data_IF_695493495468
#
_entry.id   IF_695493495468
#
_cell.length_a   1.000
_cell.length_b   1.000
_cell.length_c   1.000
_cell.angle_alpha   90.00
_cell.angle_beta   90.00
_cell.angle_gamma   90.00
#
_symmetry.space_group_name_H-M   'P 1'
#
loop_
_entity.id
_entity.type
_entity.pdbx_description
1 polymer ?
#
# COMPACT_ATOMS: atom_id res chain seq x y z
N UNK A 1 -20.11 -2.19 12.10
CA UNK A 1 -20.66 -0.33 11.81
C UNK A 1 -22.13 -0.39 11.95
N UNK A 2 -23.11 -0.99 10.54
CA UNK A 2 -24.32 -1.08 11.05
C UNK A 2 -24.74 -1.00 12.15
N UNK A 3 -24.54 -2.13 12.92
CA UNK A 3 -24.93 -2.65 14.33
C UNK A 3 -24.64 -1.82 15.17
N UNK A 4 -23.78 -1.03 15.18
CA UNK A 4 -23.49 0.05 16.12
C UNK A 4 -24.03 1.58 15.81
N UNK A 5 -24.93 1.52 14.55
CA UNK A 5 -25.90 2.78 14.24
C UNK A 5 -25.18 3.73 13.25
N UNK A 6 -24.22 3.17 12.51
CA UNK A 6 -23.17 3.74 11.39
C UNK A 6 -23.91 3.50 10.38
N UNK A 7 -23.60 3.68 9.03
CA UNK A 7 -23.76 2.98 7.98
C UNK A 7 -22.27 2.22 6.95
N UNK A 8 -22.65 1.52 6.04
CA UNK A 8 -21.69 1.07 5.49
C UNK A 8 -20.90 2.01 4.51
N UNK A 9 -20.78 2.86 4.15
CA UNK A 9 -20.26 4.06 3.96
C UNK A 9 -18.80 4.14 4.81
N UNK A 10 -19.38 4.41 6.51
CA UNK A 10 -18.26 4.64 7.14
C UNK A 10 -17.45 3.47 7.61
N UNK A 11 -17.67 2.34 7.23
CA UNK A 11 -17.19 0.89 7.38
C UNK A 11 -16.17 0.98 5.57
N UNK A 12 -16.26 1.40 4.95
CA UNK A 12 -15.46 1.46 3.62
C UNK A 12 -14.71 2.55 4.25
N UNK A 13 -14.73 3.56 4.79
CA UNK A 13 -14.19 4.93 5.23
C UNK A 13 -12.74 4.55 5.92
N UNK A 14 -13.38 3.22 7.20
CA UNK A 14 -12.28 3.25 8.06
C UNK A 14 -11.82 1.90 7.53
N UNK A 15 -11.81 0.95 6.76
CA UNK A 15 -11.55 0.09 6.33
C UNK A 15 -10.47 0.33 4.79
N UNK A 16 -10.74 0.81 3.82
CA UNK A 16 -10.72 0.75 2.70
C UNK A 16 -9.67 1.91 2.62
N UNK A 17 -10.67 3.25 2.58
CA UNK A 17 -10.01 4.94 2.22
C UNK A 17 -8.69 4.57 3.20
N UNK A 18 -9.19 3.92 4.51
CA UNK A 18 -7.89 4.80 5.63
C UNK A 18 -6.73 3.88 5.06
N UNK A 19 -7.01 2.67 4.73
CA UNK A 19 -5.66 1.63 4.26
C UNK A 19 -5.11 2.42 3.23
N UNK A 20 -5.82 3.24 1.93
CA UNK A 20 -5.25 3.63 0.65
C UNK A 20 -4.44 5.18 1.48
N UNK A 21 -4.81 5.58 2.10
CA UNK A 21 -4.38 6.84 2.81
C UNK A 21 -2.91 6.39 3.23
N UNK A 22 -2.77 5.37 3.99
CA UNK A 22 -2.11 4.77 4.84
C UNK A 22 -0.70 4.52 3.69
N UNK A 23 -1.90 3.56 2.58
CA UNK A 23 -0.18 3.14 1.74
C UNK A 23 0.12 4.26 0.53
N UNK A 24 -0.82 5.38 0.46
CA UNK A 24 -0.19 6.68 -0.47
C UNK A 24 0.80 7.25 0.28
N UNK A 25 0.65 7.38 2.14
CA UNK A 25 1.17 8.62 2.88
C UNK A 25 2.16 7.78 3.60
N UNK A 26 2.25 6.58 3.22
CA UNK A 26 3.32 5.94 3.72
C UNK A 26 4.95 6.36 3.94
N UNK A 27 5.45 6.55 5.15
CA UNK A 27 7.07 7.26 4.65
C UNK A 27 7.84 5.67 4.60
N UNK A 28 7.52 4.93 4.81
CA UNK A 28 8.53 3.58 5.39
C UNK A 28 8.19 2.24 4.64
N UNK A 29 6.87 2.42 3.46
CA UNK A 29 6.41 1.32 2.86
C UNK A 29 7.28 0.37 2.08
N UNK A 30 7.69 -0.93 2.29
CA UNK A 30 8.57 -1.57 1.87
C UNK A 30 8.20 -2.23 0.71
N UNK A 31 7.27 -2.49 0.56
CA UNK A 31 6.48 -2.85 -0.96
C UNK A 31 5.81 -1.73 -2.24
N UNK A 32 5.73 -0.68 -1.53
CA UNK A 32 5.58 0.22 -2.85
C UNK A 32 6.87 1.22 -2.50
N UNK A 33 7.27 2.15 -1.48
CA UNK A 33 7.86 3.14 -1.53
C UNK A 33 9.47 2.69 -2.05
N UNK A 34 9.80 1.59 -1.05
CA UNK A 34 11.10 0.76 -0.58
C UNK A 34 11.15 -0.02 -2.03
N UNK A 35 10.55 -0.60 -2.87
CA UNK A 35 10.83 -0.94 -4.38
C UNK A 35 11.16 -0.33 -5.01
N UNK A 36 10.39 0.77 -5.12
CA UNK A 36 10.41 2.25 -6.09
C UNK A 36 11.86 2.74 -5.89
N UNK A 37 12.21 3.23 -4.71
CA UNK A 37 13.23 3.59 -4.50
C UNK A 37 14.74 2.25 -4.55
N UNK A 38 14.60 1.46 -4.83
CA UNK A 38 15.57 0.05 -5.23
C UNK A 38 15.48 0.29 -6.44
N UNK A 39 14.53 0.56 -7.33
CA UNK A 39 14.78 0.20 -8.90
C UNK A 39 15.09 2.13 -9.42
N UNK A 40 14.84 3.07 -8.73
CA UNK A 40 15.25 4.41 -8.52
C UNK A 40 16.67 4.76 -8.48
N UNK A 41 17.30 3.33 -7.67
CA UNK A 41 19.00 3.77 -7.80
C UNK A 41 18.90 4.85 -6.62
N UNK A 42 18.58 4.81 -5.50
CA UNK A 42 18.67 5.64 -4.49
C UNK A 42 18.45 5.10 -3.32
N UNK A 43 19.00 5.34 -2.33
CA UNK A 43 18.91 4.97 -0.48
C UNK A 43 17.19 4.51 -0.57
N UNK A 44 17.22 3.41 0.24
CA UNK A 44 15.57 2.34 0.20
C UNK A 44 15.38 3.88 1.81
N UNK A 45 14.16 4.45 1.74
CA UNK A 45 13.34 5.40 2.24
C UNK A 45 14.23 6.70 2.88
N UNK A 46 15.21 6.86 1.89
CA UNK A 46 15.87 7.90 1.77
C UNK A 46 14.82 9.35 1.57
N UNK A 47 14.46 10.60 2.14
CA UNK A 47 13.48 11.44 2.05
C UNK A 47 11.82 11.38 2.62
N UNK A 48 12.60 10.36 3.88
CA UNK A 48 11.20 9.84 4.69
C UNK A 48 10.93 11.21 5.63
N UNK A 49 11.95 12.26 6.22
CA UNK A 49 11.31 13.68 6.47
C UNK A 49 10.01 13.87 5.87
N UNK A 50 10.16 14.06 4.87
CA UNK A 50 9.15 14.65 3.76
C UNK A 50 7.66 14.03 3.84
N UNK A 51 7.95 12.84 3.48
CA UNK A 51 6.64 11.48 3.22
C UNK A 51 6.13 12.13 4.89
N UNK A 52 6.98 11.54 6.07
CA UNK A 52 6.39 11.41 7.07
C UNK A 52 5.42 13.07 7.52
N UNK A 53 5.58 14.00 7.04
CA UNK A 53 4.82 15.21 7.06
C UNK A 53 3.25 14.94 6.13
N UNK A 54 3.88 14.70 4.99
CA UNK A 54 2.49 14.11 4.18
C UNK A 54 1.81 12.96 5.26
N UNK A 55 2.50 11.84 5.21
CA UNK A 55 1.75 11.19 6.24
C UNK A 55 0.69 11.54 7.41
N UNK A 56 1.31 12.66 8.30
CA UNK A 56 0.64 13.32 9.22
C UNK A 56 -0.72 14.11 8.21
N UNK A 57 -0.40 14.86 7.59
CA UNK A 57 -1.86 15.56 6.57
C UNK A 57 -2.31 14.68 6.06
N UNK A 58 -2.10 13.59 5.63
CA UNK A 58 -3.14 13.04 4.63
C UNK A 58 -4.11 11.93 5.88
N UNK A 59 -3.38 11.55 7.07
CA UNK A 59 -4.56 10.99 7.62
C UNK A 59 -4.92 11.83 8.64
N UNK A 60 -4.47 12.87 9.36
CA UNK A 60 -5.43 13.84 9.82
C UNK A 60 -6.58 14.48 8.82
N UNK A 61 -6.53 14.98 7.41
CA UNK A 61 -7.26 15.26 6.84
C UNK A 61 -8.43 14.02 6.62
N UNK A 62 -7.85 12.62 6.25
CA UNK A 62 -8.67 11.26 6.47
C UNK A 62 -9.14 10.97 7.69
N UNK A 63 -8.39 10.85 8.83
CA UNK A 63 -9.75 11.19 10.19
C UNK A 63 -10.54 12.06 10.05
N UNK A 64 -10.30 13.51 10.17
CA UNK A 64 -11.20 14.43 10.42
C UNK A 64 -12.48 14.20 9.22
N UNK A 65 -12.65 14.23 7.71
CA UNK A 65 -13.16 14.04 6.96
C UNK A 65 -13.83 12.84 7.46
N UNK A 66 -13.42 11.34 7.70
CA UNK A 66 -14.47 10.48 8.80
C UNK A 66 -15.03 10.51 9.72
N UNK A 67 -14.90 11.42 10.58
CA UNK A 67 -15.19 11.90 12.05
C UNK A 67 -16.37 12.98 11.51
N UNK A 68 -15.85 13.50 10.84
CA UNK A 68 -17.02 14.94 10.47
C UNK A 68 -18.10 13.93 10.00
N UNK A 69 -17.85 13.01 8.84
CA UNK A 69 -19.46 12.31 8.24
C UNK A 69 -20.08 11.18 9.39
N UNK A 70 -19.57 10.80 10.04
CA UNK A 70 -19.66 9.56 11.35
C UNK A 70 -20.49 10.32 11.76
N UNK A 71 -19.94 11.90 12.45
CA UNK A 71 -20.81 12.24 13.49
C UNK A 71 -22.47 13.01 12.99
N UNK A 72 -22.18 13.23 11.58
CA UNK A 72 -24.03 13.11 10.50
C UNK A 72 -24.52 12.32 10.49
N UNK A 73 -23.76 10.92 10.38
CA UNK A 73 -24.84 9.64 9.94
C UNK A 73 -25.11 9.55 11.21
N UNK A 74 -24.69 9.75 13.08
CA UNK A 74 -24.71 9.13 14.03
C UNK A 74 -26.37 10.20 14.68
N UNK A 75 -25.93 11.35 13.75
CA UNK A 75 -27.30 12.40 14.21
C UNK A 75 -27.93 12.30 13.54
N UNK A 76 -28.46 12.05 12.25
CA UNK A 76 -29.71 11.29 11.41
C UNK A 76 -29.20 10.44 10.23
N UNK A 77 -29.36 9.09 10.43
CA UNK A 77 -29.01 8.22 9.85
C UNK A 77 -29.92 8.34 8.67
N UNK A 78 -30.68 9.06 7.97
CA UNK A 78 -31.49 9.13 6.45
C UNK A 78 -30.85 9.91 5.68
N UNK A 79 -29.65 10.37 5.93
CA UNK A 79 -28.74 11.11 4.96
C UNK A 79 -27.77 10.09 4.38
N UNK A 80 -27.42 8.89 5.17
CA UNK A 80 -26.89 8.10 4.15
C UNK A 80 -27.65 7.82 2.87
N UNK A 81 -26.09 7.73 2.04
CA UNK A 81 -26.40 7.14 0.83
C UNK A 81 -27.06 5.85 0.62
N UNK A 82 -26.44 5.16 1.55
CA UNK A 82 -26.71 3.81 1.98
C UNK A 82 -27.48 3.23 3.15
N UNK A 83 -28.23 4.73 3.39
CA UNK A 83 -29.06 4.11 4.09
C UNK A 83 -30.77 3.03 3.64
N UNK A 84 -30.94 3.14 2.65
CA UNK A 84 -31.82 1.88 2.14
C UNK A 84 -31.39 0.63 1.99
N UNK A 85 -30.20 0.34 1.28
CA UNK A 85 -29.78 -0.84 0.80
C UNK A 85 -28.68 -1.36 2.65
N UNK A 86 -28.80 -0.54 3.68
CA UNK A 86 -28.27 -1.39 4.79
C UNK A 86 -29.16 -1.47 5.73
N UNK A 87 -30.90 -1.51 5.23
CA UNK A 87 -31.57 -2.46 5.25
C UNK A 87 -31.14 -3.71 6.01
N UNK A 88 -31.16 -4.15 4.64
CA UNK A 88 -30.18 -5.87 4.51
C UNK A 88 -29.22 -6.26 5.81
N UNK A 89 -28.42 -5.53 5.87
CA UNK A 89 -27.80 -5.40 7.69
C UNK A 89 -28.24 -5.06 8.73
N UNK A 90 -29.17 -4.34 8.90
CA UNK A 90 -29.94 -4.19 10.13
C UNK A 90 -30.85 -5.25 10.48
N UNK A 91 -31.59 -5.64 9.34
CA UNK A 91 -32.42 -6.86 9.57
C UNK A 91 -31.43 -8.30 9.54
N UNK A 92 -30.58 -8.40 9.22
CA UNK A 92 -29.58 -9.92 9.70
C UNK A 92 -28.63 -9.87 10.85
N UNK A 93 -28.62 -8.24 11.45
CA UNK A 93 -28.30 -7.93 12.75
C UNK A 93 -29.14 -8.31 14.11
N UNK A 94 -30.53 -7.98 13.74
CA UNK A 94 -31.58 -8.11 14.50
C UNK A 94 -32.03 -9.73 14.69
N UNK A 95 -31.44 -10.27 13.55
CA UNK A 95 -31.93 -11.92 13.47
C UNK A 95 -30.81 -12.71 14.06
N UNK A 96 -29.49 -12.32 14.04
CA UNK A 96 -28.66 -12.91 14.13
C UNK A 96 -28.05 -12.71 16.09
N UNK A 97 -28.20 -11.54 16.10
CA UNK A 97 -27.86 -10.69 17.62
C UNK A 97 -26.51 -10.20 17.13
N UNK A 98 -25.73 -9.53 18.35
CA UNK A 98 -24.48 -9.23 18.15
C UNK A 98 -23.52 -10.65 18.64
N UNK A 99 -22.70 -10.99 18.56
CA UNK A 99 -22.14 -12.36 19.00
C UNK A 99 -21.05 -11.47 20.06
N UNK A 100 -22.02 -11.76 21.35
CA UNK A 100 -20.97 -11.26 22.41
C UNK A 100 -20.02 -12.21 22.94
N UNK A 101 -19.79 -13.65 22.23
CA UNK A 101 -19.26 -14.55 22.16
C UNK A 101 -17.80 -14.36 22.58
N UNK A 102 -16.85 -13.64 21.87
CA UNK A 102 -15.66 -14.04 21.56
C UNK A 102 -14.79 -12.25 22.79
N UNK A 103 -14.47 -13.60 23.92
CA UNK A 103 -13.86 -12.01 25.23
C UNK A 103 -12.43 -11.95 24.37
N UNK A 104 -11.82 -10.57 24.54
CA UNK A 104 -10.73 -10.44 23.91
C UNK A 104 -9.56 -10.65 25.23
N UNK A 105 -8.80 -11.91 25.03
CA UNK A 105 -7.77 -13.02 26.04
C UNK A 105 -6.31 -12.57 25.91
N UNK A 106 -5.82 -13.07 26.66
CA UNK A 106 -4.04 -12.43 26.04
C UNK A 106 -3.19 -13.39 25.22
N UNK A 107 -3.89 -14.44 24.29
CA UNK A 107 -3.76 -14.85 23.12
C UNK A 107 -3.81 -13.74 21.92
N UNK A 108 -5.03 -13.54 22.05
CA UNK A 108 -5.29 -11.82 21.09
C UNK A 108 -4.08 -10.68 21.50
N UNK A 109 -3.73 -10.49 22.83
CA UNK A 109 -2.88 -9.25 22.87
C UNK A 109 -1.28 -9.78 22.52
N UNK A 110 -0.68 -11.06 22.59
CA UNK A 110 0.33 -11.70 22.52
C UNK A 110 0.45 -11.45 20.61
N UNK A 111 -0.19 -12.05 20.01
CA UNK A 111 -0.18 -12.26 18.48
C UNK A 111 -0.13 -10.32 18.11
N UNK A 112 -1.08 -8.76 18.49
CA UNK A 112 -0.94 -7.92 18.16
C UNK A 112 0.07 -7.40 18.78
N UNK A 113 1.01 -7.97 20.21
CA UNK A 113 2.27 -7.45 20.45
C UNK A 113 3.17 -7.73 19.54
N UNK A 114 3.02 -8.92 18.72
CA UNK A 114 4.10 -10.25 17.93
C UNK A 114 4.43 -8.73 16.62
N UNK A 115 2.94 -8.42 16.47
CA UNK A 115 2.78 -7.12 15.38
C UNK A 115 3.59 -5.87 15.90
N UNK A 116 3.43 -5.52 16.71
CA UNK A 116 4.12 -4.12 16.98
C UNK A 116 5.25 -4.12 17.13
N UNK A 117 5.89 -5.40 17.52
CA UNK A 117 7.26 -5.97 17.81
C UNK A 117 7.99 -5.83 16.34
N UNK A 118 7.57 -6.38 15.51
CA UNK A 118 8.24 -6.93 14.64
C UNK A 118 8.25 -5.61 13.76
N UNK A 119 7.11 -4.94 13.67
CA UNK A 119 6.77 -3.22 13.01
C UNK A 119 8.65 -2.95 13.42
N UNK A 120 8.55 -3.08 14.84
CA UNK A 120 9.48 -1.91 15.32
C UNK A 120 11.01 -2.52 14.93
N UNK A 121 10.69 -3.79 14.96
CA UNK A 121 12.27 -4.76 14.40
C UNK A 121 12.49 -4.17 12.95
N UNK A 122 11.92 -4.13 11.88
CA UNK A 122 11.98 -3.67 10.54
C UNK A 122 12.26 -2.49 10.34
N UNK A 123 11.82 -1.55 11.35
CA UNK A 123 12.44 -0.12 11.37
C UNK A 123 13.20 -0.08 11.90
N UNK A 124 13.33 -0.04 13.01
CA UNK A 124 14.90 -0.41 13.52
C UNK A 124 15.92 -0.88 12.74
N UNK A 125 15.20 -2.38 11.97
CA UNK A 125 16.97 -3.24 11.04
C UNK A 125 16.97 -2.33 9.95
N UNK A 126 15.77 -1.50 9.13
CA UNK A 126 16.31 -0.82 8.48
C UNK A 126 16.86 0.62 8.20
N UNK A 127 16.77 1.17 8.79
CA UNK A 127 17.48 2.62 9.50
C UNK A 127 18.81 2.34 10.27
N UNK A 128 18.70 1.00 11.19
CA UNK A 128 20.60 1.11 11.57
C UNK A 128 21.25 -0.04 11.06
N UNK A 129 20.28 -1.31 10.37
CA UNK A 129 21.77 -2.30 9.74
C UNK A 129 21.51 -2.33 8.12
N UNK A 130 21.00 -1.04 7.72
CA UNK A 130 20.54 -1.22 6.17
C UNK A 130 19.84 -2.68 6.04
N UNK A 131 18.86 -3.13 6.48
CA UNK A 131 17.91 -4.62 5.86
C UNK A 131 17.03 -3.83 4.74
N UNK A 132 17.34 -4.74 4.26
CA UNK A 132 16.45 -4.85 2.95
C UNK A 132 15.47 -6.18 2.39
N UNK A 133 14.86 -6.04 1.42
CA UNK A 133 13.26 -7.29 1.44
C UNK A 133 14.03 -8.20 1.84
N UNK A 134 14.92 -9.13 1.29
CA UNK A 134 15.59 -10.38 1.83
C UNK A 134 15.39 -10.33 3.79
N UNK A 135 15.63 -9.79 4.44
CA UNK A 135 16.13 -9.33 5.81
C UNK A 135 14.60 -9.24 6.30
N UNK A 136 13.29 -8.27 6.06
CA UNK A 136 12.40 -7.87 5.89
C UNK A 136 11.25 -8.91 5.59
N UNK A 137 11.52 -9.63 5.01
CA UNK A 137 10.52 -10.50 4.48
C UNK A 137 10.80 -12.05 5.31
N UNK A 138 12.41 -12.25 6.13
CA UNK A 138 12.75 -13.19 7.03
C UNK A 138 11.55 -12.63 8.01
N UNK A 139 11.98 -10.90 8.42
CA UNK A 139 11.29 -10.96 10.02
C UNK A 139 9.72 -11.21 9.82
N UNK A 140 8.82 -10.77 8.63
CA UNK A 140 7.78 -10.95 8.46
C UNK A 140 7.25 -12.61 8.40
N UNK A 141 8.00 -13.01 8.17
CA UNK A 141 7.82 -14.48 8.21
C UNK A 141 8.13 -15.09 9.40
N UNK A 142 9.10 -15.16 10.44
CA UNK A 142 9.19 -15.28 12.25
C UNK A 142 7.79 -14.36 12.60
N UNK A 143 7.59 -13.40 11.80
CA UNK A 143 6.09 -12.82 13.22
C UNK A 143 4.88 -13.54 12.82
N UNK A 144 4.69 -14.19 11.49
CA UNK A 144 3.87 -15.01 11.12
C UNK A 144 3.75 -16.59 11.62
N UNK A 145 5.10 -17.24 12.10
CA UNK A 145 5.34 -18.28 13.25
C UNK A 145 4.78 -17.94 14.43
N UNK A 146 5.50 -17.25 14.94
CA UNK A 146 5.30 -16.47 16.40
C UNK A 146 3.77 -16.35 16.64
N UNK A 147 3.14 -16.04 15.91
CA UNK A 147 1.61 -15.89 15.79
C UNK A 147 1.23 -16.95 15.65
N UNK A 148 1.48 -17.77 14.87
CA UNK A 148 0.37 -18.79 15.16
C UNK A 148 0.85 -19.61 15.83
N UNK A 149 2.19 -19.57 16.71
CA UNK A 149 2.20 -20.54 17.89
C UNK A 149 1.77 -20.03 18.98
N UNK A 150 0.91 -18.74 18.91
CA UNK A 150 0.25 -18.62 19.91
C UNK A 150 -1.29 -18.49 20.06
N UNK A 151 -1.70 -18.56 18.66
CA UNK A 151 -3.09 -19.12 18.33
C UNK A 151 -3.09 -20.15 18.57
N UNK A 152 -2.05 -21.61 18.53
CA UNK A 152 -2.23 -22.82 19.14
C UNK A 152 -2.10 -22.64 20.18
N UNK A 153 -1.54 -22.22 20.80
CA UNK A 153 -1.26 -22.61 22.46
C UNK A 153 -2.15 -22.10 23.26
N UNK A 154 -3.28 -20.69 22.48
CA UNK A 154 -4.13 -20.30 23.30
C UNK A 154 -5.60 -20.33 22.69
N UNK A 155 -5.15 -21.72 22.00
CA UNK A 155 -6.79 -22.24 21.31
C UNK A 155 -7.40 -21.08 20.72
N UNK A 156 -7.15 -20.26 20.40
CA UNK A 156 -7.45 -18.53 19.52
C UNK A 156 -8.38 -19.67 18.02
N UNK A 157 -9.96 -19.61 18.03
CA UNK A 157 -10.55 -19.96 16.77
C UNK A 157 -10.52 -21.37 16.92
N UNK A 158 -10.03 -22.40 17.88
CA UNK A 158 -9.81 -23.79 17.72
C UNK A 158 -8.83 -24.17 16.86
N UNK A 159 -7.68 -23.16 16.78
CA UNK A 159 -6.55 -23.11 15.83
C UNK A 159 -5.71 -24.64 16.11
N UNK A 160 -5.25 -25.42 15.06
CA UNK A 160 -4.26 -26.16 15.46
C UNK A 160 -2.98 -26.22 14.61
N UNK A 161 -1.68 -26.86 14.60
CA UNK A 161 -0.84 -26.71 14.12
C UNK A 161 -0.16 -26.67 13.06
N UNK A 162 -1.55 -27.73 12.04
CA UNK A 162 -1.59 -27.58 10.65
C UNK A 162 -2.33 -26.48 9.92
N UNK A 163 -2.94 -25.70 10.82
CA UNK A 163 -3.69 -24.12 10.24
C UNK A 163 -2.75 -23.66 9.96
N UNK A 164 -1.31 -23.49 10.89
CA UNK A 164 -0.35 -22.19 10.35
C UNK A 164 0.18 -22.61 9.18
N UNK A 165 0.28 -23.95 8.31
CA UNK A 165 1.01 -24.24 7.04
C UNK A 165 -0.01 -23.95 6.37
N UNK A 166 -1.62 -24.13 6.81
CA UNK A 166 -2.30 -23.61 5.73
C UNK A 166 -2.36 -22.20 5.32
N UNK A 167 -2.43 -21.69 6.40
CA UNK A 167 -2.23 -20.07 6.37
C UNK A 167 -1.75 -19.28 5.36
N UNK A 168 -0.04 -20.19 5.63
CA UNK A 168 0.94 -19.54 4.94
C UNK A 168 0.80 -20.17 3.61
N UNK A 169 0.35 -21.33 3.51
CA UNK A 169 0.04 -21.95 2.02
C UNK A 169 -0.99 -20.37 1.31
N UNK A 170 -2.44 -20.24 1.76
CA UNK A 170 -3.19 -19.86 1.35
C UNK A 170 -2.84 -18.10 1.41
N UNK A 171 -2.36 -17.36 2.49
CA UNK A 171 -1.49 -15.95 2.14
C UNK A 171 -0.07 -15.93 0.70
N UNK A 172 0.40 -17.55 0.58
CA UNK A 172 1.70 -17.17 -0.73
C UNK A 172 0.63 -17.18 -1.89
N UNK A 173 -0.72 -18.19 -1.75
CA UNK A 173 -1.43 -18.34 -3.36
C UNK A 173 -2.28 -16.88 -3.01
N UNK A 174 -2.24 -15.93 -2.47
CA UNK A 174 -3.00 -14.81 -2.61
C UNK A 174 -1.54 -13.68 -3.02
N UNK A 175 -0.52 -14.33 -3.25
CA UNK A 175 0.83 -13.37 -3.70
C UNK A 175 1.23 -13.79 -4.94
N UNK A 176 1.11 -15.05 -5.69
CA UNK A 176 0.93 -15.36 -6.90
C UNK A 176 1.03 -14.62 -8.36
N UNK A 177 -0.36 -14.03 -7.99
CA UNK A 177 -0.59 -13.32 -9.02
C UNK A 177 0.23 -11.80 -9.01
N UNK A 178 0.52 -11.31 -8.10
CA UNK A 178 1.65 -9.46 -7.81
C UNK A 178 3.16 -10.91 -7.98
N UNK A 179 3.23 -11.76 -8.30
CA UNK A 179 4.76 -12.07 -8.40
C UNK A 179 4.83 -12.53 -10.13
N UNK A 180 3.95 -13.33 -10.80
CA UNK A 180 3.94 -13.16 -11.70
C UNK A 180 3.40 -11.91 -12.61
N UNK A 181 2.79 -10.70 -11.76
CA UNK A 181 3.39 -9.54 -13.08
C UNK A 181 4.56 -8.72 -12.87
N UNK A 182 5.14 -8.82 -11.61
CA UNK A 182 6.50 -8.67 -11.47
C UNK A 182 7.36 -8.96 -12.50
N UNK A 183 7.25 -10.44 -12.76
CA UNK A 183 7.88 -11.05 -13.56
C UNK A 183 7.80 -11.01 -15.05
N UNK A 184 6.21 -10.89 -15.53
CA UNK A 184 5.97 -10.12 -16.49
C UNK A 184 6.37 -8.70 -16.80
N UNK A 185 6.81 -7.89 -15.91
CA UNK A 185 7.33 -6.56 -16.43
C UNK A 185 8.32 -6.48 -16.31
N UNK A 186 9.18 -7.38 -15.49
CA UNK A 186 10.88 -7.86 -15.72
C UNK A 186 10.92 -8.08 -17.57
N UNK A 187 10.23 -9.23 -18.06
CA UNK A 187 10.42 -9.64 -19.47
C UNK A 187 10.27 -8.46 -20.40
N UNK A 188 9.28 -7.72 -20.03
CA UNK A 188 8.84 -6.53 -21.00
C UNK A 188 9.80 -5.49 -21.14
N UNK A 189 10.54 -5.29 -20.02
CA UNK A 189 12.02 -4.61 -19.85
C UNK A 189 12.92 -4.94 -20.37
N UNK A 190 12.58 -6.45 -20.73
CA UNK A 190 14.45 -7.31 -21.30
C UNK A 190 14.00 -6.85 -22.54
N UNK A 191 12.63 -7.31 -23.30
CA UNK A 191 12.45 -6.73 -24.87
C UNK A 191 12.52 -5.57 -25.39
N UNK A 192 12.24 -4.54 -24.45
CA UNK A 192 12.26 -3.56 -24.80
C UNK A 192 14.25 -3.21 -24.63
N UNK A 193 14.54 -3.94 -24.43
CA UNK A 193 16.18 -3.25 -24.31
C UNK A 193 17.23 -3.02 -23.16
N UNK A 194 16.29 -3.51 -21.81
CA UNK A 194 16.74 -3.49 -20.17
C UNK A 194 17.04 -1.97 -19.94
N UNK A 195 17.52 -2.12 -19.30
CA UNK A 195 17.27 -0.18 -18.24
C UNK A 195 18.77 0.27 -18.71
N UNK A 196 20.21 -0.46 -19.41
CA UNK A 196 21.55 0.26 -19.33
C UNK A 196 21.27 1.70 -20.20
N UNK A 197 21.20 2.79 -19.81
CA UNK A 197 21.25 4.11 -20.94
C UNK A 197 22.12 4.53 -21.67
N UNK A 198 23.39 3.18 -21.91
CA UNK A 198 24.36 3.44 -22.85
C UNK A 198 23.90 2.96 -23.98
N UNK A 199 23.24 2.17 -24.42
CA UNK A 199 22.86 1.15 -24.89
C UNK A 199 21.77 1.58 -25.91
N UNK A 200 21.83 1.96 -27.18
CA UNK A 200 20.38 2.30 -28.20
C UNK A 200 19.58 1.25 -28.38
N UNK A 201 18.71 1.68 -27.07
CA UNK A 201 17.14 0.20 -27.00
C UNK A 201 16.12 1.35 -27.17
N UNK A 202 14.88 0.61 -27.29
CA UNK A 202 13.20 0.92 -27.64
C UNK A 202 13.10 2.30 -26.46
N UNK A 203 13.79 1.59 -25.16
CA UNK A 203 13.38 2.46 -24.18
C UNK A 203 13.86 3.43 -23.88
N UNK A 204 15.14 3.63 -24.35
CA UNK A 204 16.27 4.88 -24.25
C UNK A 204 15.58 5.88 -25.38
N UNK A 205 15.08 5.12 -26.66
CA UNK A 205 14.46 5.97 -28.00
C UNK A 205 13.01 6.72 -26.84
N UNK A 206 12.22 5.93 -26.87
CA UNK A 206 11.21 6.64 -25.95
C UNK A 206 11.23 7.58 -25.25
N UNK A 207 12.35 7.68 -23.92
CA UNK A 207 12.67 8.10 -22.89
C UNK A 207 13.27 9.73 -23.54
N UNK A 208 13.85 9.70 -25.07
CA UNK A 208 14.57 10.75 -25.57
C UNK A 208 13.74 11.73 -25.79
N UNK A 209 12.65 10.97 -26.31
CA UNK A 209 11.30 11.54 -27.20
C UNK A 209 10.48 12.26 -26.98
N UNK A 210 10.08 11.33 -25.22
CA UNK A 210 9.21 11.97 -23.91
C UNK A 210 9.81 13.51 -23.24
N UNK A 211 11.46 13.25 -23.41
CA UNK A 211 12.31 14.02 -22.48
C UNK A 211 12.46 15.79 -23.41
N UNK A 212 12.73 15.43 -24.82
CA UNK A 212 12.38 16.35 -26.03
C UNK A 212 11.23 16.97 -25.76
N UNK A 213 10.09 16.35 -25.87
CA UNK A 213 8.86 16.80 -26.09
C UNK A 213 8.23 17.59 -24.75
N UNK A 214 9.25 17.80 -23.56
CA UNK A 214 8.60 18.11 -22.32
C UNK A 214 10.06 19.03 -22.24
N UNK A 215 10.93 19.30 -23.25
CA UNK A 215 11.87 20.18 -22.84
C UNK A 215 11.51 21.76 -22.50
N UNK A 216 12.02 22.40 -22.06
CA UNK A 216 11.59 23.82 -21.42
C UNK A 216 10.54 23.46 -20.39
N UNK A 217 9.98 22.67 -19.81
CA UNK A 217 8.91 22.40 -18.72
C UNK A 217 9.32 22.56 -17.09
N UNK A 218 9.25 23.61 -16.53
CA UNK A 218 9.16 23.33 -14.99
C UNK A 218 9.52 22.53 -14.76
N UNK A 219 10.55 22.16 -13.81
CA UNK A 219 10.58 21.07 -12.87
C UNK A 219 9.56 20.27 -11.95
N UNK A 220 8.76 21.20 -11.46
CA UNK A 220 7.47 21.61 -10.87
C UNK A 220 6.45 20.71 -11.83
N UNK A 221 6.35 21.27 -12.99
CA UNK A 221 5.21 21.07 -14.42
C UNK A 221 5.39 19.57 -14.67
N UNK A 222 7.15 19.16 -14.81
CA UNK A 222 7.51 17.61 -14.75
C UNK A 222 6.85 16.79 -13.74
N UNK A 223 7.32 17.19 -12.56
CA UNK A 223 6.56 16.16 -11.21
C UNK A 223 5.24 16.48 -11.46
N UNK A 224 4.23 16.98 -11.59
CA UNK A 224 3.16 16.75 -11.73
C UNK A 224 2.53 16.03 -13.05
N UNK A 225 2.98 16.16 -14.24
CA UNK A 225 2.83 15.90 -15.50
C UNK A 225 3.04 13.78 -15.11
N UNK A 226 4.14 13.78 -14.34
CA UNK A 226 5.01 12.58 -14.07
C UNK A 226 3.61 11.67 -13.08
N UNK A 227 2.80 12.28 -12.11
CA UNK A 227 2.11 12.19 -10.79
C UNK A 227 0.85 11.69 -12.00
N UNK A 228 0.49 12.66 -12.69
CA UNK A 228 -0.73 12.16 -13.84
C UNK A 228 -0.78 10.88 -14.58
N UNK A 229 0.68 10.73 -15.10
CA UNK A 229 1.01 9.48 -15.88
C UNK A 229 0.52 8.13 -15.09
N UNK A 230 1.21 8.44 -14.02
CA UNK A 230 1.39 7.12 -12.27
C UNK A 230 -0.41 7.12 -12.49
N UNK A 231 -1.44 8.30 -12.23
CA UNK A 231 -2.52 8.21 -11.79
C UNK A 231 -3.39 7.30 -12.82
N UNK A 232 -3.29 7.42 -14.39
CA UNK A 232 -3.82 7.20 -15.56
C UNK A 232 -2.91 5.90 -15.35
N UNK A 233 -1.67 5.06 -15.47
CA UNK A 233 -1.21 3.88 -15.23
C UNK A 233 -1.84 2.72 -14.18
N UNK A 234 -2.33 3.48 -13.25
CA UNK A 234 -2.63 2.51 -11.95
C UNK A 234 -4.11 2.28 -12.59
N UNK A 235 -5.10 2.53 -13.11
CA UNK A 235 -6.19 2.00 -13.79
C UNK A 235 -5.90 0.50 -14.57
N UNK A 236 -4.49 0.69 -14.96
CA UNK A 236 -4.56 -1.03 -16.15
C UNK A 236 -3.60 -1.49 -15.15
N UNK A 237 -2.52 -1.27 -14.10
CA UNK A 237 -2.14 -2.24 -12.94
C UNK A 237 -2.12 -1.95 -11.85
N UNK A 238 -3.64 -1.82 -10.93
CA UNK A 238 -3.21 -2.23 -9.41
C UNK A 238 -3.00 -2.50 -9.00
N UNK A 239 -1.62 -2.22 -8.48
CA UNK A 239 -0.52 -3.21 -8.06
C UNK A 239 0.66 -2.39 -8.31
N UNK A 240 1.07 -1.73 -6.11
CA UNK A 240 2.01 -0.96 -5.92
C UNK A 240 3.07 -1.50 -6.72
N UNK A 241 3.96 -2.25 -6.03
CA UNK A 241 4.63 -3.74 -6.53
C UNK A 241 5.25 -3.33 -8.28
N UNK A 242 4.01 -4.26 -8.59
CA UNK A 242 3.96 -4.50 -10.02
C UNK A 242 3.93 -2.98 -10.90
N UNK A 243 3.05 -1.40 -10.56
CA UNK A 243 3.23 -0.67 -11.07
C UNK A 243 5.16 -0.05 -10.93
N UNK A 244 5.34 -0.13 -9.51
CA UNK A 244 6.77 0.10 -9.61
C UNK A 244 7.91 -0.30 -10.39
N UNK A 245 7.62 -1.65 -10.39
CA UNK A 245 8.51 -2.33 -11.44
C UNK A 245 8.10 -1.91 -13.28
N UNK A 246 7.36 -1.68 -13.38
CA UNK A 246 6.99 -1.28 -15.00
C UNK A 246 7.76 -0.19 -15.21
N UNK A 247 7.19 0.87 -14.40
CA UNK A 247 7.03 2.27 -14.34
C UNK A 247 8.64 2.87 -14.01
N UNK A 248 9.01 2.97 -12.64
CA UNK A 248 10.11 3.17 -12.12
C UNK A 248 11.34 3.07 -13.39
N UNK A 249 11.53 1.73 -13.91
CA UNK A 249 12.78 2.06 -14.60
C UNK A 249 13.13 3.06 -15.65
N UNK A 250 11.43 3.42 -16.28
CA UNK A 250 11.53 4.85 -17.13
C UNK A 250 11.63 6.00 -16.26
N UNK A 251 10.59 6.29 -15.37
CA UNK A 251 10.46 7.53 -14.45
C UNK A 251 11.57 8.30 -13.87
N UNK A 252 12.41 6.93 -13.80
CA UNK A 252 13.49 7.74 -12.70
C UNK A 252 14.83 8.11 -13.44
N UNK A 253 15.38 7.76 -14.88
CA UNK A 253 16.04 7.94 -15.73
C UNK A 253 15.39 9.65 -16.73
N UNK A 254 14.08 9.23 -16.83
CA UNK A 254 13.43 10.16 -17.23
C UNK A 254 13.17 11.58 -16.39
N UNK A 255 13.30 11.76 -14.90
CA UNK A 255 13.29 12.41 -13.85
C UNK A 255 14.44 13.54 -13.82
N UNK A 256 15.97 12.90 -14.18
CA UNK A 256 17.01 13.22 -14.51
C UNK A 256 16.68 14.10 -15.22
N UNK A 257 16.46 13.64 -16.55
CA UNK A 257 16.65 14.34 -17.97
C UNK A 257 15.61 14.95 -17.68
N UNK A 258 14.95 15.97 -17.09
CA UNK A 258 14.01 16.64 -16.44
C UNK A 258 14.23 17.88 -15.66
N UNK A 259 15.69 17.24 -14.95
CA UNK A 259 15.96 18.33 -13.72
C UNK A 259 15.17 18.32 -12.74
N UNK A 260 14.46 16.76 -12.12
CA UNK A 260 13.87 16.74 -11.13
C UNK A 260 14.13 15.88 -10.72
N UNK A 261 14.00 15.42 -9.22
CA UNK A 261 14.79 14.58 -8.20
C UNK A 261 14.35 12.91 -7.98
N UNK A 262 15.12 12.08 -8.55
CA UNK A 262 14.42 11.08 -8.22
C UNK A 262 13.67 10.53 -7.48
N UNK A 263 13.95 11.05 -5.80
CA UNK A 263 13.07 11.05 -4.93
C UNK A 263 11.40 11.61 -5.56
N UNK A 264 11.38 12.64 -5.90
CA UNK A 264 10.18 13.14 -6.68
C UNK A 264 9.97 12.60 -7.37
N UNK A 265 10.36 11.85 -8.69
CA UNK A 265 9.60 10.61 -9.07
C UNK A 265 8.68 10.13 -8.56
N UNK A 266 9.53 8.99 -7.25
CA UNK A 266 9.29 8.00 -6.43
C UNK A 266 8.13 8.72 -5.70
N UNK A 267 7.23 10.20 -4.97
CA UNK A 267 6.85 10.58 -4.79
C UNK A 267 5.30 10.67 -5.73
N UNK A 268 5.61 10.82 -7.24
CA UNK A 268 5.08 11.01 -8.16
C UNK A 268 4.37 9.44 -7.63
N UNK A 269 4.98 8.95 -8.55
CA UNK A 269 4.60 7.28 -8.24
C UNK A 269 3.60 6.66 -7.20
N UNK A 270 4.52 7.00 -6.04
CA UNK A 270 3.75 6.58 -4.56
C UNK A 270 1.74 7.36 -4.52
N UNK A 271 2.05 8.37 -5.19
CA UNK A 271 0.52 9.30 -4.77
C UNK A 271 -0.21 8.86 -6.00
N UNK A 272 0.28 8.82 -7.20
CA UNK A 272 -0.22 8.20 -8.29
C UNK A 272 -0.68 7.13 -8.04
N UNK A 273 -0.33 5.68 -7.51
CA UNK A 273 -0.59 4.42 -6.91
C UNK A 273 -1.85 4.63 -6.46
N UNK A 274 -1.69 4.93 -4.93
CA UNK A 274 -2.39 5.06 -4.07
C UNK A 274 -4.16 5.60 -4.18
N UNK A 275 -3.77 6.91 -4.49
CA UNK A 275 -5.14 7.40 -4.41
C UNK A 275 -5.88 7.49 -5.54
N UNK A 276 -5.16 7.09 -6.56
CA UNK A 276 -6.23 6.02 -8.08
C UNK A 276 -7.20 5.22 -7.40
N UNK A 277 -6.76 4.58 -6.46
CA UNK A 277 -7.73 3.36 -5.92
C UNK A 277 -8.49 3.56 -5.41
N UNK A 278 -8.39 4.80 -4.47
CA UNK A 278 -10.32 4.99 -4.59
C UNK A 278 -11.32 5.15 -5.39
N UNK A 279 -10.58 5.12 -6.62
CA UNK A 279 -12.02 5.54 -7.80
C UNK A 279 -11.67 4.28 -8.19
N UNK A 280 -11.02 3.31 -9.11
CA UNK A 280 -10.52 2.22 -9.41
C UNK A 280 -11.20 1.04 -8.83
#
# INVERSE_FOLDING_TARGET
FVAVGYDSVIAVLVTYVATQIGFGSSWMNPFSVGIAQGIAGIDVFSGAGFRMVMWVVFTALGCGMTMFYASKIKKNPTISIAYKTDSYFREQNETTGIDEGHSFGLGHILVLLTLAVTVVWVVWGVMTQGYYMPEIATQFFIMGIVSGVFGVIFKLNDMKLNDIATSFKDGAKDLIGAALVVAMAQGIMQVLGGSDPTTPTVINTIMYNISNALSGVSGAVAAVLMYLFQSVFNFFVVSGTGQAAITMPIMAPLSDLLGVSRQTAVVAFQLGDAFTNLIV
#
